data_IF_405714779888
#
_entry.id   IF_405714779888
#
_cell.length_a   1.000
_cell.length_b   1.000
_cell.length_c   1.000
_cell.angle_alpha   90.00
_cell.angle_beta   90.00
_cell.angle_gamma   90.00
#
_symmetry.space_group_name_H-M   'P 1'
#
loop_
_entity.id
_entity.type
_entity.pdbx_description
1 polymer ?
#
# COMPACT_ATOMS: atom_id res chain seq x y z
N UNK A 1 -8.04 -20.33 6.32
CA UNK A 1 -7.11 -20.34 5.68
C UNK A 1 -5.92 -19.49 6.04
N UNK A 2 -4.86 -19.99 5.73
CA UNK A 2 -3.74 -20.14 7.19
C UNK A 2 -3.66 -18.63 7.36
N UNK A 3 -3.46 -17.70 6.05
CA UNK A 3 -3.25 -15.85 6.39
C UNK A 3 -4.06 -15.07 6.58
N UNK A 4 -5.53 -15.40 6.63
CA UNK A 4 -6.26 -15.25 6.77
C UNK A 4 -6.43 -15.07 8.39
N UNK A 5 -6.62 -16.44 8.73
CA UNK A 5 -6.69 -16.96 10.05
C UNK A 5 -5.51 -16.21 10.92
N UNK A 6 -4.47 -16.00 10.57
CA UNK A 6 -3.42 -15.50 11.25
C UNK A 6 -3.56 -14.02 11.53
N UNK A 7 -4.43 -13.20 10.76
CA UNK A 7 -4.26 -11.75 10.92
C UNK A 7 -6.21 -12.03 11.54
N UNK A 8 -6.15 -12.96 12.29
CA UNK A 8 -7.16 -12.60 12.84
C UNK A 8 -8.80 -12.81 12.22
N UNK A 9 -8.81 -13.21 10.82
CA UNK A 9 -10.15 -13.52 10.35
C UNK A 9 -10.40 -12.09 9.19
N UNK A 10 -9.52 -10.91 9.59
CA UNK A 10 -9.97 -9.99 8.74
C UNK A 10 -9.89 -10.26 6.91
N UNK A 11 -10.00 -9.58 6.19
CA UNK A 11 -10.72 -9.83 4.43
C UNK A 11 -11.11 -10.82 4.14
N UNK A 12 -11.15 -10.71 2.80
CA UNK A 12 -12.40 -11.16 1.76
C UNK A 12 -11.67 -12.40 1.19
N UNK A 13 -11.77 -13.45 0.82
CA UNK A 13 -11.04 -14.65 -0.30
C UNK A 13 -12.21 -14.47 -1.70
N UNK A 14 -11.95 -14.24 -2.41
CA UNK A 14 -12.51 -14.52 -3.73
C UNK A 14 -11.88 -15.71 -4.31
N UNK A 15 -12.86 -16.90 -4.92
CA UNK A 15 -12.40 -17.86 -5.58
C UNK A 15 -12.52 -17.88 -6.96
N UNK A 16 -11.95 -18.11 -8.22
CA UNK A 16 -12.31 -18.37 -9.29
C UNK A 16 -12.00 -19.37 -9.59
N UNK A 17 -11.90 -19.80 -11.06
CA UNK A 17 -11.42 -21.41 -11.39
C UNK A 17 -10.46 -21.52 -11.90
N UNK A 18 -9.56 -20.55 -11.73
CA UNK A 18 -8.43 -20.66 -11.93
C UNK A 18 -7.59 -20.73 -10.50
N UNK A 19 -7.50 -19.52 -9.81
CA UNK A 19 -7.07 -18.86 -8.78
C UNK A 19 -8.17 -18.27 -7.29
N UNK A 20 -6.97 -18.22 -6.47
CA UNK A 20 -7.97 -17.56 -4.93
C UNK A 20 -7.08 -16.20 -4.44
N UNK A 21 -7.67 -15.09 -4.47
CA UNK A 21 -7.25 -13.84 -3.87
C UNK A 21 -7.78 -13.99 -2.44
N UNK A 22 -6.59 -13.50 -1.80
CA UNK A 22 -6.85 -12.66 -0.79
C UNK A 22 -7.09 -11.13 -0.35
N UNK A 23 -8.30 -10.26 -0.02
CA UNK A 23 -8.20 -8.97 -0.15
C UNK A 23 -8.37 -8.38 1.17
N UNK A 24 -7.78 -7.11 1.73
CA UNK A 24 -8.50 -6.64 2.95
C UNK A 24 -8.28 -5.35 2.27
N UNK A 25 -9.73 -4.14 2.35
CA UNK A 25 -10.03 -4.04 2.13
C UNK A 25 -10.33 -2.25 2.92
N UNK A 26 -11.12 -2.29 3.84
CA UNK A 26 -11.53 -2.32 5.32
C UNK A 26 -10.36 -1.63 5.75
N UNK A 27 -10.86 -0.15 6.17
CA UNK A 27 -9.43 0.88 6.69
C UNK A 27 -8.91 -0.12 7.81
N UNK A 28 -10.11 -0.03 8.75
CA UNK A 28 -9.23 -0.61 10.07
C UNK A 28 -8.73 -2.07 9.95
N UNK A 29 -8.98 -2.60 9.12
CA UNK A 29 -8.06 -4.00 8.69
C UNK A 29 -6.39 -3.70 7.84
N UNK A 30 -6.85 -2.96 6.96
CA UNK A 30 -5.67 -2.23 6.72
C UNK A 30 -4.51 -2.14 7.61
N UNK A 31 -5.16 -0.79 8.27
CA UNK A 31 -3.92 -0.60 9.60
C UNK A 31 -3.58 -1.77 10.81
N UNK A 32 -4.00 -3.45 10.49
CA UNK A 32 -4.08 -4.31 11.14
C UNK A 32 -2.25 -4.85 10.20
N UNK A 33 -2.68 -4.73 9.20
CA UNK A 33 -1.90 -4.74 7.98
C UNK A 33 -0.36 -4.45 8.05
N UNK A 34 -0.68 -3.06 8.12
CA UNK A 34 0.36 -2.14 8.53
C UNK A 34 0.92 -2.24 9.54
N UNK A 35 0.57 -2.82 10.56
CA UNK A 35 1.38 -2.00 12.02
C UNK A 35 1.65 -3.82 11.98
N UNK A 36 1.57 -5.47 11.30
CA UNK A 36 2.32 -6.13 10.90
C UNK A 36 3.43 -5.86 10.23
N UNK A 37 3.75 -5.39 9.12
CA UNK A 37 4.73 -5.05 8.07
C UNK A 37 5.57 -4.09 9.14
N UNK A 38 5.24 -3.24 9.96
CA UNK A 38 5.74 -2.31 10.92
C UNK A 38 7.00 -3.06 11.45
N UNK A 39 6.26 -3.90 12.53
CA UNK A 39 6.99 -5.22 13.24
C UNK A 39 7.96 -6.34 12.17
N UNK A 40 7.51 -6.50 11.44
CA UNK A 40 8.13 -7.69 10.54
C UNK A 40 8.46 -6.91 9.29
N UNK A 41 9.55 -6.14 8.74
CA UNK A 41 9.25 -4.99 7.67
C UNK A 41 9.82 -6.08 6.34
N UNK A 42 9.06 -5.31 5.12
CA UNK A 42 9.64 -6.33 4.06
C UNK A 42 11.16 -5.85 3.74
N UNK A 43 11.88 -6.94 2.94
CA UNK A 43 13.28 -6.49 2.55
C UNK A 43 13.45 -6.33 1.15
N UNK A 44 12.20 -6.96 0.29
CA UNK A 44 12.52 -6.43 -1.11
C UNK A 44 11.98 -5.36 -1.82
N UNK A 45 11.91 -5.07 -3.00
CA UNK A 45 11.44 -3.25 -3.03
C UNK A 45 10.45 -3.14 -3.01
N UNK A 46 9.54 -4.44 -2.52
CA UNK A 46 8.37 -3.91 -2.13
C UNK A 46 7.78 -3.25 -0.77
N UNK A 47 9.16 -3.07 -0.11
CA UNK A 47 8.81 -1.97 0.73
C UNK A 47 8.80 -0.86 0.40
N UNK A 48 9.03 -0.29 -0.55
CA UNK A 48 9.44 1.20 -0.94
C UNK A 48 7.40 1.49 -1.26
N UNK A 49 7.06 0.23 -2.17
CA UNK A 49 5.63 0.63 -2.24
C UNK A 49 4.48 0.56 -1.31
N UNK A 50 5.00 -0.46 0.58
CA UNK A 50 4.50 -0.57 1.04
C UNK A 50 4.64 1.05 1.75
N UNK A 51 5.80 1.60 1.85
CA UNK A 51 5.95 2.75 2.41
C UNK A 51 5.31 3.78 1.99
N UNK A 52 4.75 4.14 0.78
CA UNK A 52 4.56 4.79 -0.19
C UNK A 52 2.71 4.80 0.51
N UNK A 53 2.09 3.36 0.35
CA UNK A 53 1.24 2.74 0.71
C UNK A 53 0.64 2.96 1.70
N UNK A 54 1.52 3.05 2.88
CA UNK A 54 1.51 3.86 4.58
C UNK A 54 0.80 5.44 4.72
N UNK A 55 1.47 5.63 3.50
CA UNK A 55 1.57 6.82 3.93
C UNK A 55 -0.11 7.60 3.32
N UNK A 56 -0.73 6.70 2.35
CA UNK A 56 -1.86 7.17 0.98
C UNK A 56 -2.90 6.84 2.83
N UNK A 57 -2.49 5.84 3.49
CA UNK A 57 -3.80 5.44 3.98
C UNK A 57 -3.77 6.13 5.59
N UNK A 58 -2.80 6.53 5.47
CA UNK A 58 -2.72 7.82 7.03
C UNK A 58 -3.36 9.06 6.86
N UNK A 59 -3.08 9.60 5.34
CA UNK A 59 -4.33 10.69 4.81
C UNK A 59 -5.21 10.49 5.00
N UNK A 60 -5.89 8.65 4.29
CA UNK A 60 -7.09 8.74 4.68
C UNK A 60 -8.11 8.45 5.81
N UNK A 61 -7.01 8.05 6.88
CA UNK A 61 -6.93 7.30 8.07
C UNK A 61 -7.60 9.15 9.09
N UNK A 62 -6.43 10.19 8.23
CA UNK A 62 -6.47 11.70 9.07
C UNK A 62 -7.72 12.29 8.17
N UNK A 63 -8.32 12.14 7.41
CA UNK A 63 -9.45 12.90 6.75
C UNK A 63 -8.99 13.55 5.29
N UNK A 64 -7.57 13.81 5.07
CA UNK A 64 -6.89 14.50 4.49
C UNK A 64 -7.31 14.62 2.84
N UNK A 65 -7.39 13.61 2.43
CA UNK A 65 -8.00 12.68 1.33
C UNK A 65 -9.58 13.50 1.02
N UNK A 66 -10.04 14.31 1.92
CA UNK A 66 -11.35 14.83 1.66
C UNK A 66 -11.02 16.24 0.63
N UNK A 67 -10.17 16.84 1.08
CA UNK A 67 -9.53 17.91 0.57
C UNK A 67 -8.70 18.03 -0.90
N UNK A 68 -8.70 19.11 -1.46
CA UNK A 68 -8.48 19.23 -2.54
C UNK A 68 -6.62 18.89 -2.97
N UNK A 69 -6.23 19.42 -2.03
CA UNK A 69 -4.70 19.20 -1.40
C UNK A 69 -4.22 18.09 -1.11
N UNK A 70 -5.05 17.44 0.03
CA UNK A 70 -4.87 15.82 0.28
C UNK A 70 -5.19 15.23 -0.72
N UNK A 71 -5.91 15.10 -1.57
CA UNK A 71 -6.13 14.61 -2.54
C UNK A 71 -4.95 14.40 -3.88
N UNK A 72 -4.28 15.17 -4.37
CA UNK A 72 -3.32 15.39 -5.19
C UNK A 72 -2.13 15.45 -4.67
N UNK A 73 -1.65 15.47 -2.95
CA UNK A 73 -0.10 14.55 -2.49
C UNK A 73 -0.68 12.91 -2.37
N UNK A 74 -1.81 12.89 -2.52
CA UNK A 74 -2.28 10.63 -2.72
C UNK A 74 -1.48 10.36 -4.12
N UNK A 75 -2.42 11.19 -4.97
CA UNK A 75 -2.12 11.49 -6.48
C UNK A 75 -0.37 11.17 -6.27
N UNK A 76 0.47 12.25 -6.04
CA UNK A 76 1.45 12.28 -6.21
C UNK A 76 2.26 10.96 -5.69
N UNK A 77 1.80 10.56 -4.67
CA UNK A 77 2.26 8.85 -3.94
C UNK A 77 1.91 8.11 -4.99
N UNK A 78 0.62 7.63 -5.46
CA UNK A 78 0.39 6.73 -6.00
C UNK A 78 1.06 6.49 -7.88
N UNK A 79 1.65 7.74 -7.74
CA UNK A 79 2.30 8.15 -9.40
C UNK A 79 3.60 7.38 -9.10
N UNK A 80 4.19 6.87 -8.08
CA UNK A 80 5.39 6.07 -7.81
C UNK A 80 5.39 5.04 -7.19
N UNK A 81 4.32 4.61 -7.02
CA UNK A 81 3.45 3.06 -6.86
C UNK A 81 3.55 2.22 -7.92
N UNK A 82 3.75 0.75 -7.80
CA UNK A 82 3.17 -0.33 -8.79
C UNK A 82 3.74 0.27 -10.13
N UNK A 83 2.52 0.28 -11.03
CA UNK A 83 2.60 0.82 -12.11
C UNK A 83 2.81 2.28 -12.49
N UNK A 84 2.26 3.15 -11.45
CA UNK A 84 1.85 4.76 -11.33
C UNK A 84 0.90 4.96 -11.89
N UNK A 85 0.50 5.91 -12.95
CA UNK A 85 -0.53 6.41 -13.25
C UNK A 85 -1.24 6.06 -14.39
N UNK A 86 -2.84 5.69 -14.40
CA UNK A 86 -2.86 5.30 -16.12
C UNK A 86 -3.16 6.48 -16.50
N UNK A 87 -3.27 6.76 -17.90
CA UNK A 87 -3.13 7.62 -19.09
C UNK A 87 -4.29 8.69 -18.26
N UNK A 88 -5.61 7.89 -18.33
CA UNK A 88 -6.59 8.95 -17.83
C UNK A 88 -6.45 9.60 -16.40
N UNK A 89 -5.78 8.83 -15.27
CA UNK A 89 -5.60 9.89 -14.22
C UNK A 89 -4.09 10.69 -14.80
N UNK A 90 -3.50 10.71 -15.62
CA UNK A 90 -2.41 11.51 -16.40
C UNK A 90 -3.58 12.41 -16.67
N UNK A 91 -4.18 12.64 -17.37
CA UNK A 91 -5.00 13.82 -18.09
C UNK A 91 -5.76 14.93 -17.12
N UNK A 92 -6.02 13.80 -16.01
CA UNK A 92 -7.43 14.65 -15.13
C UNK A 92 -5.88 15.31 -13.54
N UNK A 93 -5.18 14.76 -14.11
CA UNK A 93 -3.99 15.40 -12.64
C UNK A 93 -2.45 15.48 -13.21
N UNK A 94 -2.55 16.93 -14.25
CA UNK A 94 -1.57 17.06 -15.27
C UNK A 94 -0.08 17.78 -14.56
N UNK A 95 -0.77 18.28 -13.18
CA UNK A 95 0.43 18.54 -12.45
C UNK A 95 1.13 18.07 -11.50
N UNK A 96 0.57 16.83 -11.40
CA UNK A 96 1.28 15.70 -10.50
C UNK A 96 2.54 15.34 -10.56
N UNK A 97 3.38 15.34 -9.43
CA UNK A 97 4.88 15.71 -9.47
C UNK A 97 4.68 14.32 -8.52
N UNK A 98 5.43 13.26 -9.03
CA UNK A 98 5.70 11.85 -8.46
C UNK A 98 6.76 12.23 -7.23
N UNK A 99 6.59 11.65 -5.98
CA UNK A 99 7.29 11.47 -4.93
C UNK A 99 8.55 10.49 -5.41
N UNK A 100 9.59 10.63 -5.08
CA UNK A 100 10.68 10.13 -4.91
C UNK A 100 11.02 8.58 -4.45
N UNK A 101 10.78 7.60 -4.85
CA UNK A 101 10.77 5.88 -4.48
C UNK A 101 11.30 5.85 -3.95
N UNK A 102 11.43 5.85 -2.56
CA UNK A 102 12.71 4.90 -1.86
C UNK A 102 13.20 3.88 -2.42
N UNK A 103 14.63 3.63 -2.34
CA UNK A 103 15.52 2.75 -2.62
C UNK A 103 15.69 1.77 -1.63
N UNK A 104 15.39 0.90 -1.81
CA UNK A 104 15.89 -0.20 -0.87
C UNK A 104 17.33 -0.99 -1.33
N UNK A 105 18.29 -0.57 -0.17
CA UNK A 105 19.30 -0.55 -0.63
C UNK A 105 20.11 -1.53 0.83
N UNK A 106 21.32 -2.59 0.83
CA UNK A 106 21.83 -3.24 1.78
C UNK A 106 20.44 -4.36 2.04
N UNK A 107 20.17 -5.05 1.34
CA UNK A 107 19.04 -6.47 1.74
C UNK A 107 19.70 -7.14 2.60
N UNK A 108 19.53 -7.34 3.97
CA UNK A 108 19.95 -8.15 5.15
C UNK A 108 18.86 -9.12 5.34
N UNK A 109 19.16 -10.37 5.19
CA UNK A 109 18.44 -11.22 5.66
C UNK A 109 18.07 -11.71 6.65
N UNK A 110 17.70 -11.39 7.48
CA UNK A 110 17.37 -11.58 9.12
C UNK A 110 17.94 -13.32 9.16
N UNK A 111 18.57 -13.87 10.16
CA UNK A 111 18.51 -14.81 10.57
C UNK A 111 17.30 -15.07 11.06
N UNK A 112 16.84 -16.53 11.34
CA UNK A 112 15.39 -16.98 11.65
C UNK A 112 15.58 -17.50 13.14
N UNK A 113 15.20 -16.48 14.22
CA UNK A 113 15.77 -16.54 15.87
C UNK A 113 14.26 -17.91 16.02
#
# INVERSE_FOLDING_TARGET
MRIKDYFGGIGNIYISTKDSTFVVRSLDDILKIISHFDNYPLITQKKSDFILFKQIIHKVYEGDHLSAKGLQEIVNLRASMNLGLSDFLNTIFPNTVPVARPLIENITIPHPE
#
